data_IF_640362128597
#
_entry.id   IF_640362128597
#
_cell.length_a   1.000
_cell.length_b   1.000
_cell.length_c   1.000
_cell.angle_alpha   90.00
_cell.angle_beta   90.00
_cell.angle_gamma   90.00
#
_symmetry.space_group_name_H-M   'P 1'
#
loop_
_entity.id
_entity.type
_entity.pdbx_description
1 polymer ?
#
# COMPACT_ATOMS: atom_id res chain seq x y z
N UNK A 1 -12.97 -73.04 -24.08
CA UNK A 1 -13.36 -72.40 -23.23
C UNK A 1 -12.38 -70.89 -23.20
N UNK A 2 -13.00 -69.74 -23.43
CA UNK A 2 -12.22 -69.01 -23.62
C UNK A 2 -13.26 -67.42 -22.72
N UNK A 3 -12.45 -67.16 -21.97
CA UNK A 3 -12.90 -66.10 -20.87
C UNK A 3 -12.26 -64.71 -21.80
N UNK A 4 -13.35 -64.29 -21.69
CA UNK A 4 -13.29 -62.62 -22.39
C UNK A 4 -13.30 -61.49 -21.03
N UNK A 5 -11.41 -60.81 -20.96
CA UNK A 5 -11.93 -59.79 -19.56
C UNK A 5 -12.05 -58.44 -20.81
N UNK A 6 -13.44 -57.95 -19.46
CA UNK A 6 -13.33 -56.45 -20.23
C UNK A 6 -12.69 -55.80 -19.09
N UNK A 7 -11.90 -54.79 -20.04
CA UNK A 7 -11.39 -53.38 -19.68
C UNK A 7 -12.42 -52.60 -18.93
N UNK A 8 -12.42 -52.28 -17.95
CA UNK A 8 -13.01 -50.90 -17.40
C UNK A 8 -11.73 -50.24 -17.73
N UNK A 9 -12.01 -48.84 -18.58
CA UNK A 9 -11.49 -47.03 -18.14
C UNK A 9 -11.99 -46.51 -17.09
N UNK A 10 -11.48 -46.00 -16.47
CA UNK A 10 -11.48 -44.83 -15.76
C UNK A 10 -11.52 -43.46 -16.32
N UNK A 11 -12.64 -42.91 -16.39
CA UNK A 11 -13.02 -42.10 -16.87
C UNK A 11 -11.99 -41.12 -16.07
N UNK A 12 -11.49 -39.97 -16.42
CA UNK A 12 -10.31 -38.65 -15.37
C UNK A 12 -11.54 -37.73 -15.06
N UNK A 13 -12.30 -37.37 -14.03
CA UNK A 13 -13.01 -36.33 -14.07
C UNK A 13 -12.02 -35.49 -14.08
N UNK A 14 -11.87 -34.17 -14.83
CA UNK A 14 -11.11 -33.04 -14.54
C UNK A 14 -11.63 -32.20 -13.77
N UNK A 15 -11.00 -32.07 -12.03
CA UNK A 15 -11.46 -31.13 -11.63
C UNK A 15 -10.94 -29.98 -11.44
N UNK A 16 -11.82 -29.07 -11.87
CA UNK A 16 -11.13 -27.32 -12.60
C UNK A 16 -11.18 -26.84 -10.76
N UNK A 17 -9.93 -26.73 -10.33
CA UNK A 17 -9.59 -26.04 -8.67
C UNK A 17 -9.94 -24.91 -9.13
N UNK A 18 -11.25 -24.04 -9.00
CA UNK A 18 -11.12 -22.41 -8.99
C UNK A 18 -10.76 -22.01 -7.88
N UNK A 19 -9.43 -21.51 -8.43
CA UNK A 19 -8.72 -20.61 -7.50
C UNK A 19 -9.40 -19.05 -7.06
N UNK A 20 -10.31 -19.23 -6.13
CA UNK A 20 -10.57 -18.07 -5.07
C UNK A 20 -9.18 -17.96 -5.17
N UNK A 21 -8.62 -16.35 -5.06
CA UNK A 21 -7.67 -15.36 -5.10
C UNK A 21 -8.66 -14.33 -3.98
N UNK A 22 -8.70 -14.74 -2.42
CA UNK A 22 -9.02 -14.00 -1.86
C UNK A 22 -7.81 -13.00 -1.65
N UNK A 23 -8.21 -11.72 -1.81
CA UNK A 23 -7.52 -10.74 -1.70
C UNK A 23 -7.50 -10.76 0.43
N UNK A 24 -5.92 -10.93 0.37
CA UNK A 24 -6.39 -10.67 2.16
C UNK A 24 -6.37 -9.02 1.84
N UNK A 25 -7.32 -9.13 2.90
CA UNK A 25 -7.70 -7.88 3.17
C UNK A 25 -6.79 -7.70 4.55
N UNK A 26 -6.20 -6.11 4.37
CA UNK A 26 -5.09 -5.43 5.32
C UNK A 26 -5.78 -5.07 6.59
N UNK A 27 -5.82 -5.54 7.59
CA UNK A 27 -6.29 -5.33 8.76
C UNK A 27 -6.08 -3.78 9.13
N UNK A 28 -6.28 -3.52 9.98
CA UNK A 28 -6.54 -1.68 10.14
C UNK A 28 -4.91 -1.48 11.14
N UNK A 29 -4.32 -2.73 11.51
CA UNK A 29 -3.22 -2.66 12.47
C UNK A 29 -1.74 -2.92 11.30
N UNK A 30 -2.23 -3.11 10.21
CA UNK A 30 -1.16 -3.43 9.37
C UNK A 30 0.17 -2.41 10.03
N UNK A 31 1.24 -3.03 9.72
CA UNK A 31 2.50 -2.66 9.79
C UNK A 31 2.92 -2.30 8.64
N UNK A 32 3.12 -0.98 8.55
CA UNK A 32 3.45 -0.34 6.91
C UNK A 32 5.31 0.70 6.68
N UNK A 33 5.32 0.12 5.65
CA UNK A 33 6.51 1.04 5.11
C UNK A 33 5.76 1.90 4.06
N UNK A 34 6.13 3.08 4.73
CA UNK A 34 5.91 4.70 4.07
C UNK A 34 7.26 5.26 3.15
N UNK A 35 7.44 5.36 1.95
CA UNK A 35 8.60 5.53 1.18
C UNK A 35 8.60 7.05 0.11
N UNK A 36 8.77 7.78 0.92
CA UNK A 36 8.61 9.43 0.37
C UNK A 36 9.65 10.20 -0.26
N UNK A 37 9.04 10.76 -1.57
CA UNK A 37 10.18 12.29 -1.70
C UNK A 37 10.52 12.74 -0.43
N UNK A 38 11.88 13.10 -0.91
CA UNK A 38 12.33 14.32 0.60
C UNK A 38 11.78 15.83 0.03
N UNK A 39 10.21 15.77 -0.12
CA UNK A 39 10.04 17.52 -0.24
C UNK A 39 8.92 17.34 0.30
N UNK A 40 9.08 18.95 1.28
CA UNK A 40 8.35 19.36 2.26
C UNK A 40 6.73 19.18 2.35
N UNK A 41 6.09 19.40 1.70
CA UNK A 41 4.60 18.95 1.35
C UNK A 41 4.23 17.56 1.69
N UNK A 42 4.77 16.89 1.11
CA UNK A 42 4.88 14.89 1.21
C UNK A 42 5.36 14.45 2.82
N UNK A 43 6.31 15.01 3.25
CA UNK A 43 7.33 14.84 4.49
C UNK A 43 6.75 15.42 5.67
N UNK A 44 5.70 16.51 5.79
CA UNK A 44 4.84 16.63 6.62
C UNK A 44 3.74 15.76 6.50
N UNK A 45 3.11 15.06 5.40
CA UNK A 45 2.03 14.15 5.59
C UNK A 45 2.41 12.83 5.89
N UNK A 46 3.70 12.46 5.60
CA UNK A 46 4.34 11.32 6.02
C UNK A 46 4.58 11.30 7.33
N UNK A 47 5.28 12.44 7.91
CA UNK A 47 4.72 12.07 8.95
C UNK A 47 3.83 12.20 9.95
N UNK A 48 2.85 12.88 9.56
CA UNK A 48 1.44 12.25 10.55
C UNK A 48 0.97 11.48 10.22
N UNK A 49 1.36 10.55 9.35
CA UNK A 49 1.23 9.53 9.23
C UNK A 49 1.70 8.20 10.02
N UNK A 50 2.95 8.06 10.20
CA UNK A 50 3.84 7.95 11.05
C UNK A 50 3.83 8.01 12.69
N UNK A 51 2.68 9.43 12.90
CA UNK A 51 2.56 9.48 14.23
C UNK A 51 0.75 8.84 14.26
N UNK A 52 0.09 8.68 13.89
CA UNK A 52 -0.87 7.77 13.57
C UNK A 52 -1.02 6.61 13.15
N UNK A 53 -0.56 6.07 12.75
CA UNK A 53 -0.57 4.68 11.93
C UNK A 53 0.92 3.83 12.32
N UNK A 54 0.55 2.70 12.97
CA UNK A 54 2.09 1.40 13.14
C UNK A 54 2.87 1.84 11.79
N UNK A 55 3.60 2.40 11.80
CA UNK A 55 4.61 2.36 10.00
C UNK A 55 6.25 2.87 10.95
N UNK A 56 6.86 2.84 9.40
CA UNK A 56 8.01 3.45 9.76
C UNK A 56 8.51 4.04 7.98
N UNK A 57 8.90 5.03 8.50
CA UNK A 57 9.18 6.01 7.63
C UNK A 57 11.20 6.33 6.58
N UNK A 58 10.57 5.77 5.19
CA UNK A 58 12.05 6.27 4.70
C UNK A 58 11.98 7.27 3.36
N UNK A 59 12.46 8.13 3.55
CA UNK A 59 12.45 9.25 2.34
C UNK A 59 14.05 8.79 1.75
N UNK A 60 13.44 9.61 0.35
CA UNK A 60 14.31 9.08 -0.60
C UNK A 60 14.41 10.23 -1.54
N UNK A 61 15.25 10.17 -2.33
CA UNK A 61 15.84 11.35 -3.25
C UNK A 61 16.56 10.73 -4.66
N UNK A 62 16.08 11.33 -5.81
CA UNK A 62 16.10 11.04 -7.38
C UNK A 62 15.25 11.63 -8.04
N UNK A 63 15.60 10.89 -9.08
CA UNK A 63 14.21 10.93 -10.27
C UNK A 63 14.31 9.43 -10.38
N UNK A 64 13.12 9.37 -11.66
CA UNK A 64 12.84 8.11 -12.45
C UNK A 64 14.02 7.33 -12.72
N UNK A 65 14.71 8.09 -13.62
CA UNK A 65 16.21 7.13 -13.94
C UNK A 65 17.51 7.19 -12.99
N UNK A 66 17.41 7.42 -11.82
CA UNK A 66 18.59 7.27 -11.19
C UNK A 66 18.71 5.71 -9.96
N UNK A 67 19.83 5.20 -10.41
CA UNK A 67 20.21 4.17 -10.22
C UNK A 67 20.73 3.97 -8.56
N UNK A 68 21.62 4.83 -8.14
CA UNK A 68 21.34 5.00 -6.65
C UNK A 68 20.93 6.18 -5.94
N UNK A 69 19.59 5.97 -5.71
CA UNK A 69 19.12 7.30 -5.23
C UNK A 69 19.62 7.49 -3.56
N UNK A 70 19.55 8.64 -3.06
CA UNK A 70 20.09 8.72 -1.96
C UNK A 70 18.31 8.53 -0.45
N UNK A 71 19.05 7.54 -0.05
CA UNK A 71 17.82 6.81 1.24
C UNK A 71 18.02 7.47 2.65
N UNK A 72 17.10 7.88 3.40
CA UNK A 72 17.14 7.81 5.10
C UNK A 72 16.09 7.52 5.83
N UNK A 73 15.92 6.30 6.67
CA UNK A 73 15.35 5.93 7.66
C UNK A 73 14.95 6.96 8.46
N UNK A 74 13.95 7.25 8.96
CA UNK A 74 13.83 7.80 10.32
C UNK A 74 14.06 7.03 11.53
N UNK A 75 14.30 7.14 12.34
CA UNK A 75 14.72 6.24 13.44
C UNK A 75 13.83 6.56 14.98
N UNK A 76 13.21 7.61 14.79
CA UNK A 76 12.14 7.85 15.72
C UNK A 76 13.05 9.59 16.43
N UNK A 77 13.81 9.46 16.33
CA UNK A 77 14.62 10.65 16.43
C UNK A 77 15.58 11.99 15.48
N UNK A 78 16.15 11.10 14.73
CA UNK A 78 16.64 11.09 13.07
C UNK A 78 16.61 10.79 12.09
N UNK A 79 17.43 11.31 11.47
CA UNK A 79 17.32 10.58 9.84
C UNK A 79 18.75 9.88 9.53
N UNK A 80 18.48 9.30 9.59
CA UNK A 80 19.86 7.68 9.36
C UNK A 80 20.04 7.51 7.62
N UNK A 81 21.15 7.73 7.45
CA UNK A 81 21.55 7.06 6.02
C UNK A 81 21.51 5.67 5.59
N UNK A 82 20.51 5.29 4.53
CA UNK A 82 20.35 4.11 4.42
C UNK A 82 20.62 3.67 2.74
N UNK A 83 21.79 2.76 2.36
CA UNK A 83 22.05 2.75 1.47
C UNK A 83 21.34 1.63 0.82
N UNK A 84 21.08 1.74 -0.91
CA UNK A 84 19.78 1.19 -1.44
C UNK A 84 20.13 -0.37 -1.19
N UNK A 85 21.19 -1.30 -0.81
CA UNK A 85 21.97 -1.97 -0.40
C UNK A 85 21.27 -2.64 0.91
N UNK A 86 21.03 -1.97 1.99
CA UNK A 86 20.77 -2.25 3.12
C UNK A 86 19.11 -2.62 3.12
N UNK A 87 18.61 -1.58 2.22
CA UNK A 87 17.30 -1.03 1.79
C UNK A 87 16.74 -2.50 1.29
N UNK A 88 17.44 -3.00 0.22
CA UNK A 88 17.00 -4.52 -0.32
C UNK A 88 17.36 -5.21 0.73
N UNK A 89 18.37 -5.57 1.38
CA UNK A 89 18.53 -6.36 2.65
C UNK A 89 17.48 -6.29 3.64
N UNK A 90 16.85 -5.28 3.78
CA UNK A 90 15.56 -5.28 4.56
C UNK A 90 16.88 -5.14 6.21
N UNK A 91 17.40 -4.99 6.13
CA UNK A 91 18.74 -4.58 7.41
C UNK A 91 18.47 -3.40 8.49
N UNK A 92 17.53 -2.57 8.14
CA UNK A 92 17.41 -1.50 8.61
C UNK A 92 15.77 -1.58 9.63
N UNK A 93 15.35 -2.43 9.23
CA UNK A 93 13.87 -2.94 9.86
C UNK A 93 14.35 -3.64 10.91
N UNK A 94 13.48 -3.91 12.19
CA UNK A 94 13.10 -4.72 13.22
C UNK A 94 12.04 -5.45 12.88
N UNK A 95 11.21 -5.78 11.85
CA UNK A 95 9.79 -6.28 11.99
C UNK A 95 9.59 -6.07 10.34
N UNK A 96 9.39 -6.84 9.62
CA UNK A 96 8.58 -6.71 8.37
C UNK A 96 8.02 -6.25 8.36
N UNK A 97 7.48 -4.95 7.21
CA UNK A 97 5.97 -4.15 7.28
C UNK A 97 5.18 -5.39 6.02
N UNK A 98 3.59 -4.66 6.46
CA UNK A 98 2.98 -5.68 5.97
C UNK A 98 2.55 -5.39 4.64
N UNK A 99 3.12 -3.90 4.34
CA UNK A 99 2.38 -3.49 3.42
C UNK A 99 3.55 -2.65 3.00
N UNK A 100 4.21 -1.89 2.15
CA UNK A 100 5.04 -0.35 1.29
C UNK A 100 4.41 0.34 0.50
N UNK A 101 3.97 1.36 0.90
CA UNK A 101 3.46 2.58 0.32
C UNK A 101 4.34 3.58 -0.34
N UNK A 102 4.54 3.31 -1.56
CA UNK A 102 5.91 4.20 -2.16
C UNK A 102 4.87 5.40 -2.61
N UNK A 103 5.20 6.80 -2.40
CA UNK A 103 4.92 7.92 -2.76
C UNK A 103 5.60 8.57 -4.15
N UNK A 104 5.35 8.82 -4.79
CA UNK A 104 5.20 8.93 -5.92
C UNK A 104 5.54 8.64 -7.68
N UNK A 105 5.19 9.36 -8.69
CA UNK A 105 4.90 8.92 -10.30
C UNK A 105 6.07 8.09 -10.54
N UNK A 106 6.11 7.77 -11.44
CA UNK A 106 7.30 7.03 -12.66
C UNK A 106 8.54 8.08 -12.32
N UNK A 107 8.33 9.07 -12.98
CA UNK A 107 9.45 10.89 -13.21
C UNK A 107 10.16 10.81 -12.36
N UNK A 108 8.97 10.39 -10.79
CA UNK A 108 9.75 10.80 -9.54
C UNK A 108 10.45 9.31 -8.60
N UNK A 109 9.92 8.75 -8.61
CA UNK A 109 10.44 7.53 -7.92
C UNK A 109 11.05 6.70 -8.67
N UNK A 110 12.55 6.29 -8.33
CA UNK A 110 13.61 5.52 -8.82
C UNK A 110 13.18 3.96 -9.28
N UNK A 111 13.19 3.89 -10.06
CA UNK A 111 13.26 2.16 -10.63
C UNK A 111 14.05 1.43 -9.90
N UNK A 112 15.49 1.52 -10.21
CA UNK A 112 15.64 0.69 -8.31
C UNK A 112 15.38 0.84 -7.24
N UNK A 113 14.59 1.81 -6.89
CA UNK A 113 14.40 1.86 -5.65
C UNK A 113 12.23 0.79 -5.62
N UNK A 114 11.41 1.33 -6.37
CA UNK A 114 10.92 0.42 -6.92
C UNK A 114 11.00 -1.61 -6.58
N UNK A 115 12.38 -1.51 -7.61
CA UNK A 115 12.39 -2.92 -7.86
C UNK A 115 12.88 -3.67 -6.50
N UNK A 116 14.06 -2.76 -5.90
CA UNK A 116 14.56 -3.09 -4.26
C UNK A 116 13.39 -2.83 -3.21
N UNK A 117 12.40 -2.86 -3.70
CA UNK A 117 11.25 -2.84 -2.34
C UNK A 117 9.95 -4.22 -3.16
N UNK A 118 10.72 -4.84 -3.48
CA UNK A 118 10.09 -6.28 -3.78
C UNK A 118 10.23 -6.94 -2.82
N UNK A 119 10.86 -7.10 -1.81
CA UNK A 119 10.66 -7.25 -0.57
C UNK A 119 9.60 -7.73 0.33
N UNK A 120 9.27 -6.41 0.29
CA UNK A 120 7.19 -6.34 1.16
C UNK A 120 6.83 -7.35 -0.08
N UNK A 121 5.78 -7.73 1.07
CA UNK A 121 4.31 -9.05 0.53
C UNK A 121 3.61 -8.08 -0.01
N UNK A 122 3.52 -6.77 -0.12
CA UNK A 122 2.45 -6.05 -0.68
C UNK A 122 3.38 -4.37 -0.84
N UNK A 123 3.05 -3.88 -2.29
CA UNK A 123 3.90 -3.02 -2.55
C UNK A 123 2.40 -2.14 -3.03
N UNK A 124 2.02 -1.16 -2.89
CA UNK A 124 1.26 0.49 -3.55
C UNK A 124 1.61 1.45 -3.80
N UNK A 125 1.31 2.35 -4.84
CA UNK A 125 1.74 3.60 -4.85
C UNK A 125 0.77 4.68 -5.02
N UNK A 126 1.09 5.71 -4.25
CA UNK A 126 0.36 6.82 -4.14
C UNK A 126 1.52 8.09 -5.46
N UNK A 127 0.74 8.06 -6.77
CA UNK A 127 1.15 8.68 -8.21
C UNK A 127 1.23 10.57 -7.35
N UNK A 128 -0.07 11.03 -6.93
CA UNK A 128 -0.04 11.98 -7.12
C UNK A 128 0.14 12.73 -5.55
N UNK A 129 1.05 13.54 -6.07
CA UNK A 129 1.84 14.32 -4.24
C UNK A 129 0.97 15.09 -3.72
N UNK A 130 -0.22 15.45 -4.23
CA UNK A 130 -1.15 16.39 -3.19
C UNK A 130 -1.36 16.15 -2.39
N UNK A 131 -1.75 16.56 -1.05
CA UNK A 131 -1.74 16.57 0.69
C UNK A 131 -3.43 15.20 0.24
N UNK A 132 -4.43 16.04 -0.28
CA UNK A 132 -5.75 15.25 -0.50
C UNK A 132 -5.12 13.98 -0.66
N UNK A 133 -4.45 13.91 -2.14
CA UNK A 133 -4.42 12.34 -2.79
C UNK A 133 -3.78 11.39 -2.11
N UNK A 134 -2.67 11.77 -1.30
CA UNK A 134 -1.90 10.85 -0.47
C UNK A 134 -2.88 10.47 0.51
N UNK A 135 -3.39 11.59 1.54
CA UNK A 135 -4.57 11.08 2.65
C UNK A 135 -5.51 10.22 1.80
N UNK A 136 -6.38 10.35 0.79
CA UNK A 136 -7.05 9.48 0.37
C UNK A 136 -6.60 7.97 0.18
N UNK A 137 -5.62 7.68 -0.78
CA UNK A 137 -5.12 6.56 -1.30
C UNK A 137 -4.58 6.04 0.06
N UNK A 138 -3.68 6.53 0.76
CA UNK A 138 -3.10 6.03 1.78
C UNK A 138 -4.49 5.35 3.01
N UNK A 139 -5.33 6.50 3.34
CA UNK A 139 -6.59 5.62 4.17
C UNK A 139 -7.44 4.46 3.82
N UNK A 140 -7.49 4.75 2.04
CA UNK A 140 -8.52 3.52 1.84
C UNK A 140 -7.84 2.33 1.63
N UNK A 141 -6.03 2.24 1.32
CA UNK A 141 -5.37 1.27 1.65
C UNK A 141 -5.70 0.50 2.89
N UNK A 142 -5.05 1.71 4.05
CA UNK A 142 -5.21 1.47 5.77
C UNK A 142 -6.55 1.00 6.24
N UNK A 143 -7.60 0.71 5.05
CA UNK A 143 -8.82 1.02 5.98
C UNK A 143 -8.89 1.81 6.91
N UNK A 144 -8.92 2.92 6.90
CA UNK A 144 -9.13 4.12 7.87
C UNK A 144 -10.53 4.08 8.88
N UNK A 145 -10.30 4.31 9.50
CA UNK A 145 -11.77 4.60 10.33
C UNK A 145 -12.27 6.02 10.46
N UNK A 146 -13.78 6.12 10.72
CA UNK A 146 -13.93 7.67 11.07
C UNK A 146 -13.31 8.14 11.44
N UNK A 147 -12.97 8.17 12.84
CA UNK A 147 -11.65 9.24 13.40
C UNK A 147 -11.12 9.24 12.79
N UNK A 148 -10.04 8.65 12.32
CA UNK A 148 -8.95 9.09 11.19
C UNK A 148 -8.75 9.71 10.00
N UNK A 149 -9.95 9.98 9.42
CA UNK A 149 -10.48 10.39 8.19
C UNK A 149 -10.61 11.54 8.58
N UNK A 150 -11.78 12.23 9.84
CA UNK A 150 -11.86 13.08 10.44
C UNK A 150 -10.24 14.20 10.99
N UNK A 151 -9.62 13.16 11.45
CA UNK A 151 -8.40 14.36 11.82
C UNK A 151 -7.32 14.41 10.90
N UNK A 152 -7.56 13.52 9.71
CA UNK A 152 -6.80 14.16 8.67
C UNK A 152 -7.51 15.45 7.88
N UNK A 153 -8.35 15.43 7.70
CA UNK A 153 -9.75 16.41 7.23
C UNK A 153 -9.71 17.25 8.06
N UNK A 154 -9.29 17.64 9.29
CA UNK A 154 -9.41 18.98 9.93
C UNK A 154 -7.88 19.25 10.08
N UNK A 155 -6.94 18.30 10.02
CA UNK A 155 -5.97 18.62 10.37
C UNK A 155 -5.36 19.61 8.95
N UNK A 156 -5.46 19.54 7.13
CA UNK A 156 -5.04 19.67 5.84
C UNK A 156 -6.57 20.40 5.72
N UNK A 157 -7.54 20.90 6.70
CA UNK A 157 -8.77 21.43 5.80
C UNK A 157 -9.40 21.15 5.01
N UNK A 158 -9.42 19.52 4.77
CA UNK A 158 -9.49 18.59 3.11
C UNK A 158 -11.62 18.62 4.15
N UNK A 159 -12.38 18.72 2.81
CA UNK A 159 -13.83 18.16 2.93
C UNK A 159 -13.42 17.00 2.66
N UNK A 160 -14.29 16.03 3.57
CA UNK A 160 -14.84 14.79 4.02
C UNK A 160 -15.84 14.65 2.50
N UNK A 161 -16.07 13.70 1.84
CA UNK A 161 -17.20 13.61 1.01
C UNK A 161 -18.05 12.11 1.49
N UNK A 162 -19.17 11.94 2.02
CA UNK A 162 -19.84 11.03 2.28
C UNK A 162 -20.28 10.39 1.10
N UNK A 163 -19.63 9.30 0.70
CA UNK A 163 -19.82 8.48 -0.18
C UNK A 163 -21.30 7.66 -0.26
N UNK A 164 -21.75 7.64 0.68
CA UNK A 164 -23.01 6.85 1.10
C UNK A 164 -24.11 8.10 1.36
N UNK A 165 -23.87 9.25 0.89
CA UNK A 165 -24.49 10.47 1.28
C UNK A 165 -25.51 10.37 -0.19
N UNK A 166 -25.10 10.22 -1.43
CA UNK A 166 -26.38 9.74 -2.71
C UNK A 166 -26.87 8.65 -2.37
N UNK A 167 -26.63 7.44 -1.25
CA UNK A 167 -27.33 6.28 -1.29
C UNK A 167 -28.67 6.40 -0.59
N UNK A 168 -28.46 7.52 0.35
CA UNK A 168 -29.60 7.91 1.76
C UNK A 168 -30.74 8.63 1.05
N UNK A 169 -30.40 9.41 0.13
CA UNK A 169 -31.24 10.51 -0.58
C UNK A 169 -31.93 9.83 -2.13
N UNK A 170 -31.53 8.94 -2.23
CA UNK A 170 -32.12 7.93 -3.62
C UNK A 170 -33.34 6.87 -2.75
N UNK A 171 -33.86 7.03 -1.73
CA UNK A 171 -35.01 6.33 -1.27
C UNK A 171 -35.94 6.06 -2.21
N UNK A 172 -36.52 5.08 -2.51
CA UNK A 172 -38.02 4.83 -3.35
C UNK A 172 -38.72 5.98 -3.37
N UNK A 173 -38.73 6.41 -2.33
CA UNK A 173 -39.94 7.50 -2.02
C UNK A 173 -39.83 8.57 -3.26
N UNK A 174 -39.25 8.76 -3.78
CA UNK A 174 -38.64 9.95 -4.90
C UNK A 174 -38.87 9.60 -6.11
N UNK A 175 -39.47 8.23 -6.51
CA UNK A 175 -39.81 7.51 -7.77
C UNK A 175 -41.29 7.34 -8.05
N UNK A 176 -42.06 8.65 -7.17
CA UNK A 176 -43.20 8.07 -6.73
C UNK A 176 -43.80 9.56 -7.45
#
# INVERSE_FOLDING_TARGET
MTFSHRFFRPVRGLLLALSLTMGTALASDAYTLIVAPARYSVMQVAFDLLNRTPSVLVSYQGEGTTTEPVLHAWNGSEWVFLSLKDYREVNFLQRQPDLAVIIGDDALVPTSLIEATSWAPQVARVRDLTTSAIINEVGHLLRWKPAEWKWFAARYNLKLEDEAEPRRHSSWYDQA
#
